data_IF_304638963816
#
_entry.id   IF_304638963816
#
_cell.length_a   1.000
_cell.length_b   1.000
_cell.length_c   1.000
_cell.angle_alpha   90.00
_cell.angle_beta   90.00
_cell.angle_gamma   90.00
#
_symmetry.space_group_name_H-M   'P 1'
#
loop_
_entity.id
_entity.type
_entity.pdbx_description
1 polymer ?
#
# COMPACT_ATOMS: atom_id res chain seq x y z
N UNK A 1 31.38 67.75 11.45
CA UNK A 1 31.72 66.47 11.45
C UNK A 1 30.32 66.09 12.44
N UNK A 2 29.99 66.05 13.23
CA UNK A 2 29.03 65.53 14.24
C UNK A 2 27.27 66.02 13.87
N UNK A 3 27.13 67.86 12.91
CA UNK A 3 26.41 67.79 12.59
C UNK A 3 26.34 67.54 11.01
N UNK A 4 26.65 66.93 10.38
CA UNK A 4 26.46 66.62 8.94
C UNK A 4 26.20 65.10 8.50
N UNK A 5 26.73 64.13 9.73
CA UNK A 5 25.88 62.83 9.58
C UNK A 5 24.57 62.79 10.02
N UNK A 6 24.14 63.28 10.51
CA UNK A 6 22.45 63.65 11.18
C UNK A 6 21.73 64.39 10.36
N UNK A 7 22.46 65.25 9.62
CA UNK A 7 21.07 65.91 8.60
C UNK A 7 21.21 64.70 7.27
N UNK A 8 22.41 64.81 6.70
CA UNK A 8 22.60 63.19 5.58
C UNK A 8 21.31 61.90 5.92
N UNK A 9 21.00 61.68 7.19
CA UNK A 9 20.49 60.44 7.98
C UNK A 9 18.65 60.92 7.86
N UNK A 10 18.45 61.90 7.41
CA UNK A 10 16.96 62.19 7.37
C UNK A 10 16.18 62.05 8.48
N UNK A 11 16.75 62.20 9.91
CA UNK A 11 15.96 61.56 11.18
C UNK A 11 14.01 62.30 11.21
N UNK A 12 13.47 61.06 11.42
CA UNK A 12 12.27 61.02 11.29
C UNK A 12 11.81 61.62 12.87
N UNK A 13 10.58 62.41 13.19
CA UNK A 13 9.73 62.02 14.33
C UNK A 13 8.70 60.93 14.27
N UNK A 14 8.68 60.04 14.71
CA UNK A 14 7.14 59.32 15.20
C UNK A 14 6.16 60.46 15.92
N UNK A 15 5.06 59.76 16.15
CA UNK A 15 3.83 60.52 16.30
C UNK A 15 4.11 60.62 18.23
N UNK A 16 5.07 59.72 18.83
CA UNK A 16 5.48 60.18 20.45
C UNK A 16 6.62 61.17 19.85
N UNK A 17 7.02 62.19 19.55
CA UNK A 17 8.12 63.02 19.09
C UNK A 17 9.58 62.29 19.50
N UNK A 18 9.48 61.09 19.06
CA UNK A 18 11.17 60.26 19.15
C UNK A 18 11.77 60.48 17.60
N UNK A 19 12.98 60.80 18.16
CA UNK A 19 14.01 60.87 16.94
C UNK A 19 14.10 59.52 16.53
N UNK A 20 13.72 59.25 15.17
CA UNK A 20 13.94 57.98 14.61
C UNK A 20 14.76 58.35 13.33
N UNK A 21 15.95 57.48 13.51
CA UNK A 21 16.88 57.32 12.01
C UNK A 21 16.03 57.02 10.45
N UNK A 22 14.66 56.05 11.03
CA UNK A 22 14.24 54.89 9.78
C UNK A 22 12.81 55.99 9.99
N UNK A 23 12.09 55.75 8.78
CA UNK A 23 10.80 56.39 8.11
C UNK A 23 9.49 55.47 9.11
N UNK A 24 9.23 55.54 9.84
CA UNK A 24 8.08 54.66 10.76
C UNK A 24 7.34 53.64 10.13
N UNK A 25 7.10 54.34 8.78
CA UNK A 25 5.83 53.65 7.54
C UNK A 25 7.23 52.84 7.09
N UNK A 26 8.20 52.69 6.77
CA UNK A 26 9.27 51.85 6.11
C UNK A 26 9.42 50.72 7.31
N UNK A 27 9.23 50.77 8.63
CA UNK A 27 9.88 50.09 9.95
C UNK A 27 8.86 49.33 9.61
N UNK A 28 7.70 49.42 9.34
CA UNK A 28 5.94 49.04 9.39
C UNK A 28 6.02 48.17 8.47
N UNK A 29 6.25 48.24 7.14
CA UNK A 29 6.19 47.29 5.79
C UNK A 29 7.03 46.26 6.59
N UNK A 30 8.20 46.58 7.23
CA UNK A 30 9.33 45.59 7.04
C UNK A 30 9.38 44.57 8.27
N UNK A 31 8.67 44.98 9.39
CA UNK A 31 8.08 44.17 10.20
C UNK A 31 7.03 43.08 9.76
N UNK A 32 5.83 43.46 8.80
CA UNK A 32 4.75 43.31 8.44
C UNK A 32 5.41 41.71 7.52
N UNK A 33 6.48 42.80 6.71
CA UNK A 33 7.18 41.47 5.43
C UNK A 33 7.86 40.46 6.49
N UNK A 34 8.64 40.54 7.13
CA UNK A 34 9.21 39.88 8.22
C UNK A 34 8.36 38.79 8.79
N UNK A 35 6.98 38.90 9.39
CA UNK A 35 5.97 37.95 9.86
C UNK A 35 5.61 37.43 8.49
N UNK A 36 5.15 38.10 7.68
CA UNK A 36 4.32 37.10 6.40
C UNK A 36 5.41 36.12 5.35
N UNK A 37 6.89 36.47 5.94
CA UNK A 37 7.80 35.59 5.34
C UNK A 37 8.21 34.23 6.32
N UNK A 38 7.60 34.41 7.56
CA UNK A 38 8.07 33.77 8.22
C UNK A 38 6.42 32.87 8.65
N UNK A 39 5.36 33.30 8.31
CA UNK A 39 3.86 32.55 8.17
C UNK A 39 4.17 31.31 6.82
N UNK A 40 4.40 32.17 5.89
CA UNK A 40 5.28 31.26 4.42
C UNK A 40 5.89 30.33 4.91
N UNK A 41 7.11 30.40 5.58
CA UNK A 41 7.67 28.99 5.47
C UNK A 41 7.18 28.12 7.01
N UNK A 42 6.57 28.63 7.53
CA UNK A 42 5.62 27.39 8.49
C UNK A 42 4.71 26.88 7.96
N UNK A 43 4.01 27.50 7.07
CA UNK A 43 2.92 26.93 5.75
C UNK A 43 3.56 25.87 5.02
N UNK A 44 4.83 26.43 4.51
CA UNK A 44 5.17 25.52 3.40
C UNK A 44 6.13 23.90 4.16
N UNK A 45 6.53 24.39 5.51
CA UNK A 45 6.76 23.27 6.72
C UNK A 45 5.56 22.25 6.80
N UNK A 46 4.49 22.89 7.35
CA UNK A 46 2.97 21.77 7.29
C UNK A 46 2.79 21.01 6.10
N UNK A 47 2.88 22.16 4.90
CA UNK A 47 2.46 21.28 3.81
C UNK A 47 3.85 20.32 3.17
N UNK A 48 4.57 20.44 3.65
CA UNK A 48 5.63 19.26 3.56
C UNK A 48 5.40 18.08 4.40
N UNK A 49 5.06 18.00 5.76
CA UNK A 49 4.49 17.15 6.33
C UNK A 49 3.35 16.26 6.00
N UNK A 50 3.01 17.69 5.57
CA UNK A 50 1.10 16.87 5.21
C UNK A 50 1.45 15.30 3.89
N UNK A 51 2.18 16.24 3.10
CA UNK A 51 3.04 15.21 1.76
C UNK A 51 3.68 14.54 1.89
N UNK A 52 4.46 14.59 3.22
CA UNK A 52 5.29 13.50 3.70
C UNK A 52 4.53 12.14 4.34
N UNK A 53 3.49 12.93 4.97
CA UNK A 53 2.69 11.51 5.49
C UNK A 53 1.89 11.21 4.44
N UNK A 54 1.20 11.79 3.31
CA UNK A 54 1.32 11.41 2.16
C UNK A 54 1.37 10.08 1.68
N UNK A 55 3.15 10.08 0.95
CA UNK A 55 3.85 9.76 0.53
C UNK A 55 3.90 8.33 1.34
N UNK A 56 3.95 8.43 2.77
CA UNK A 56 3.76 7.20 3.46
C UNK A 56 3.02 6.30 3.32
N UNK A 57 1.20 7.03 3.47
CA UNK A 57 0.42 6.02 3.39
C UNK A 57 0.24 5.23 2.30
N UNK A 58 0.62 6.30 1.03
CA UNK A 58 0.63 5.44 -0.47
C UNK A 58 1.74 4.59 -0.46
N UNK A 59 2.99 4.36 -0.03
CA UNK A 59 4.03 3.39 -0.03
C UNK A 59 3.05 2.17 1.07
N UNK A 60 2.63 2.35 2.17
CA UNK A 60 1.73 1.65 2.96
C UNK A 60 0.98 0.56 2.02
N UNK A 61 0.11 1.50 1.24
CA UNK A 61 -0.89 0.78 0.86
C UNK A 61 -0.70 0.33 -0.48
N UNK A 62 0.70 1.09 -1.86
CA UNK A 62 1.27 -0.56 -2.63
C UNK A 62 1.40 -1.94 -2.12
N UNK A 63 2.55 -1.45 -0.93
CA UNK A 63 2.82 -2.65 -0.33
C UNK A 63 1.79 -4.01 0.31
N UNK A 64 1.00 -3.06 0.86
CA UNK A 64 -0.58 -4.15 0.97
C UNK A 64 -1.05 -4.81 -0.04
N UNK A 65 -0.90 -3.76 -1.23
CA UNK A 65 -1.90 -4.71 -2.29
C UNK A 65 -1.29 -5.35 -3.01
N UNK A 66 0.26 -5.33 -3.12
CA UNK A 66 1.33 -6.67 -3.73
C UNK A 66 1.23 -7.52 -3.09
N UNK A 67 1.10 -7.02 -1.70
CA UNK A 67 1.20 -8.49 -0.74
C UNK A 67 -0.12 -9.35 -0.63
N UNK A 68 -1.68 -8.93 -1.01
CA UNK A 68 -2.95 -9.25 -1.42
C UNK A 68 -2.60 -9.96 -2.75
N UNK A 69 -2.10 -9.21 -3.77
CA UNK A 69 -1.89 -9.67 -5.54
C UNK A 69 -1.00 -11.08 -4.99
N UNK A 70 -0.07 -11.18 -4.38
CA UNK A 70 0.55 -12.45 -4.10
C UNK A 70 -0.13 -13.75 -3.34
N UNK A 71 -0.66 -13.40 -1.91
CA UNK A 71 -1.80 -14.19 -1.79
C UNK A 71 -2.71 -15.03 -2.58
N UNK A 72 -3.25 -14.11 -3.31
CA UNK A 72 -4.56 -14.45 -4.31
C UNK A 72 -3.97 -14.96 -5.84
N UNK A 73 -2.53 -14.51 -6.08
CA UNK A 73 -1.59 -15.83 -7.41
C UNK A 73 -1.68 -16.89 -6.82
N UNK A 74 -0.79 -16.90 -5.18
CA UNK A 74 -0.87 -18.34 -4.36
C UNK A 74 -1.74 -18.81 -4.81
N UNK A 75 -3.16 -18.91 -4.12
CA UNK A 75 -4.19 -19.43 -4.00
C UNK A 75 -4.78 -20.38 -5.04
N UNK A 76 -4.57 -19.28 -6.10
CA UNK A 76 -5.09 -19.35 -7.68
C UNK A 76 -4.34 -20.82 -7.82
N UNK A 77 -2.76 -20.66 -8.22
CA UNK A 77 -1.98 -21.68 -8.07
C UNK A 77 -2.17 -22.93 -7.31
N UNK A 78 -2.50 -23.12 -6.28
CA UNK A 78 -2.95 -24.32 -5.14
C UNK A 78 -4.26 -24.53 -5.85
N UNK A 79 -5.22 -23.77 -6.22
CA UNK A 79 -6.69 -24.68 -7.00
C UNK A 79 -6.16 -25.08 -7.89
N UNK A 80 -5.52 -24.53 -9.05
CA UNK A 80 -5.20 -25.00 -10.54
C UNK A 80 -4.12 -26.66 -10.17
N UNK A 81 -3.46 -26.47 -9.23
CA UNK A 81 -2.49 -28.15 -9.22
C UNK A 81 -3.48 -29.05 -8.70
N UNK A 82 -4.16 -28.62 -7.69
CA UNK A 82 -5.20 -29.26 -6.96
C UNK A 82 -5.93 -30.27 -7.89
N UNK A 83 -6.70 -29.32 -8.76
CA UNK A 83 -7.66 -29.91 -9.98
C UNK A 83 -6.98 -30.80 -10.42
N UNK A 84 -6.04 -30.29 -11.26
CA UNK A 84 -4.53 -31.10 -12.26
C UNK A 84 -4.61 -32.52 -11.13
N UNK A 85 -4.42 -32.70 -10.35
CA UNK A 85 -4.16 -33.78 -9.59
C UNK A 85 -5.50 -34.68 -9.44
N UNK A 86 -6.55 -34.13 -8.92
CA UNK A 86 -7.51 -34.66 -9.30
C UNK A 86 -8.34 -35.14 -10.92
N UNK A 87 -7.75 -34.96 -11.44
CA UNK A 87 -8.29 -34.99 -13.14
C UNK A 87 -7.03 -36.44 -13.85
N UNK A 88 -5.70 -36.15 -13.35
CA UNK A 88 -4.76 -37.45 -13.43
C UNK A 88 -5.12 -38.76 -12.37
N UNK A 89 -5.72 -38.23 -11.05
CA UNK A 89 -5.95 -39.58 -10.16
C UNK A 89 -7.64 -40.42 -10.92
N UNK A 90 -8.42 -39.49 -11.74
CA UNK A 90 -9.64 -40.03 -12.17
C UNK A 90 -9.28 -40.72 -13.54
N UNK A 91 -8.36 -39.84 -14.42
CA UNK A 91 -8.14 -40.84 -15.77
C UNK A 91 -7.21 -42.06 -15.34
N UNK A 92 -6.49 -41.90 -14.15
CA UNK A 92 -5.48 -43.69 -13.74
C UNK A 92 -6.69 -44.42 -13.13
N UNK A 93 -7.98 -44.12 -12.59
CA UNK A 93 -9.13 -44.97 -11.82
C UNK A 93 -9.19 -45.77 -13.32
N UNK A 94 -10.50 -44.85 -14.01
CA UNK A 94 -10.62 -44.85 -15.38
C UNK A 94 -10.23 -45.91 -16.31
N UNK A 95 -8.85 -45.82 -16.33
CA UNK A 95 -8.22 -46.41 -17.23
C UNK A 95 -7.45 -47.86 -16.43
N UNK A 96 -7.72 -48.03 -15.49
CA UNK A 96 -7.72 -49.28 -14.75
C UNK A 96 -9.10 -50.28 -15.64
N UNK A 97 -8.07 -51.21 -15.80
CA UNK A 97 -9.63 -52.45 -16.46
C UNK A 97 -10.53 -52.60 -15.57
N UNK A 98 -11.58 -52.86 -15.46
CA UNK A 98 -12.63 -53.41 -14.69
C UNK A 98 -11.96 -54.74 -13.77
N UNK A 99 -11.96 -54.67 -12.73
CA UNK A 99 -11.07 -56.22 -11.73
C UNK A 99 -11.91 -57.44 -12.09
N UNK A 100 -11.92 -58.24 -12.88
CA UNK A 100 -12.67 -59.60 -13.09
C UNK A 100 -13.02 -59.91 -11.79
N UNK A 101 -14.20 -59.86 -11.84
CA UNK A 101 -15.08 -60.62 -10.74
C UNK A 101 -14.46 -62.24 -10.72
N UNK A 102 -14.37 -62.78 -9.22
CA UNK A 102 -13.97 -63.88 -9.48
C UNK A 102 -15.34 -64.67 -9.64
N UNK A 103 -15.09 -65.58 -11.13
CA UNK A 103 -16.06 -66.43 -11.25
C UNK A 103 -16.42 -67.68 -10.35
N UNK A 104 -17.80 -67.10 -10.11
CA UNK A 104 -18.41 -68.50 -9.48
C UNK A 104 -18.37 -69.69 -10.68
N UNK A 105 -17.75 -70.24 -10.46
CA UNK A 105 -17.31 -72.02 -11.28
C UNK A 105 -18.04 -72.69 -10.16
N UNK A 106 -19.50 -73.20 -10.38
CA UNK A 106 -20.37 -74.19 -10.07
C UNK A 106 -19.88 -75.48 -11.05
N UNK A 107 -18.99 -76.19 -10.09
CA UNK A 107 -18.00 -76.85 -10.03
C UNK A 107 -19.56 -77.95 -9.30
N UNK A 108 -20.48 -78.22 -10.01
CA UNK A 108 -21.36 -79.45 -9.46
C UNK A 108 -22.01 -80.51 -10.59
N UNK A 109 -20.97 -80.35 -11.83
CA UNK A 109 -21.41 -81.55 -12.33
C UNK A 109 -21.00 -82.87 -11.48
N UNK A 110 -21.26 -84.12 -11.56
CA UNK A 110 -20.82 -85.70 -10.89
C UNK A 110 -21.10 -85.59 -9.39
N UNK A 111 -22.75 -85.43 -8.97
CA UNK A 111 -23.45 -86.55 -8.19
C UNK A 111 -25.04 -86.48 -8.26
N UNK A 112 -24.99 -87.11 -9.97
CA UNK A 112 -26.33 -87.72 -9.56
C UNK A 112 -26.26 -89.35 -10.90
N UNK A 113 -25.36 -90.10 -10.79
CA UNK A 113 -25.52 -91.57 -10.90
C UNK A 113 -25.48 -92.44 -9.62
N UNK A 114 -26.83 -92.44 -9.12
CA UNK A 114 -27.39 -93.36 -8.15
C UNK A 114 -28.88 -93.16 -7.63
N UNK A 115 -29.58 -94.28 -7.73
CA UNK A 115 -31.22 -94.37 -7.51
C UNK A 115 -32.00 -94.19 -8.51
N UNK A 116 -31.81 -95.30 -8.92
CA UNK A 116 -32.90 -96.78 -9.11
C UNK A 116 -34.22 -96.35 -9.90
N UNK A 117 -34.27 -97.59 -10.56
CA UNK A 117 -36.01 -97.76 -10.42
C UNK A 117 -36.18 -97.82 -12.20
#
# INVERSE_FOLDING_TARGET
MAKDILGEAGPHFDELNKLRVLDPEVTQQIIELKEECKDFVDKIGQFHKIVGGLIELVDQLAKAAENERMKAIGAQNLLEFTAKQRERKKKKTERSPPAATPGTNSRKENAAWKVSG
#
